data_IF_384044753022
#
_entry.id   IF_384044753022
#
_cell.length_a   1.000
_cell.length_b   1.000
_cell.length_c   1.000
_cell.angle_alpha   90.00
_cell.angle_beta   90.00
_cell.angle_gamma   90.00
#
_symmetry.space_group_name_H-M   'P 1'
#
loop_
_entity.id
_entity.type
_entity.pdbx_description
1 polymer ?
#
# COMPACT_ATOMS: atom_id res chain seq x y z
N UNK A 1 12.58 -8.44 -18.81
CA UNK A 1 13.81 -8.73 -17.94
C UNK A 1 14.73 -6.96 -17.45
N UNK A 2 14.88 -6.56 -18.09
CA UNK A 2 15.37 -5.34 -17.98
C UNK A 2 14.76 -4.30 -17.41
N UNK A 3 13.32 -4.67 -17.33
CA UNK A 3 12.10 -3.85 -15.93
C UNK A 3 12.85 -4.01 -14.96
N UNK A 4 12.63 -5.78 -14.38
CA UNK A 4 13.35 -6.17 -13.25
C UNK A 4 14.69 -6.11 -12.42
N UNK A 5 15.69 -5.49 -13.53
CA UNK A 5 17.17 -5.03 -13.11
C UNK A 5 17.05 -3.57 -12.76
N UNK A 6 16.15 -3.03 -13.60
CA UNK A 6 15.97 -1.11 -13.32
C UNK A 6 15.06 -1.49 -11.79
N UNK A 7 14.01 -2.13 -11.40
CA UNK A 7 13.43 -1.80 -10.53
C UNK A 7 13.84 -2.15 -9.29
N UNK A 8 15.03 -3.64 -9.63
CA UNK A 8 15.86 -3.85 -8.10
C UNK A 8 16.88 -2.88 -7.99
N UNK A 9 17.71 -2.17 -8.93
CA UNK A 9 18.29 -0.74 -8.29
C UNK A 9 17.10 0.09 -7.81
N UNK A 10 16.71 0.42 -8.82
CA UNK A 10 15.90 1.94 -7.85
C UNK A 10 15.04 1.37 -6.37
N UNK A 11 14.56 0.31 -6.07
CA UNK A 11 14.56 -0.48 -4.48
C UNK A 11 15.63 -0.53 -3.67
N UNK A 12 17.18 -0.59 -4.95
CA UNK A 12 17.94 -1.03 -3.75
C UNK A 12 17.94 -2.20 -3.38
N UNK A 13 16.88 -3.36 -3.85
CA UNK A 13 16.47 -4.88 -3.45
C UNK A 13 17.91 -5.37 -3.96
N UNK A 14 18.48 -6.50 -3.24
CA UNK A 14 19.08 -7.34 -3.96
C UNK A 14 18.98 -8.45 -4.61
N UNK A 15 19.55 -9.14 -5.71
CA UNK A 15 18.54 -9.85 -6.38
C UNK A 15 18.34 -11.30 -4.96
N UNK A 16 19.31 -11.65 -4.48
CA UNK A 16 19.30 -12.59 -3.30
C UNK A 16 17.85 -12.70 -2.43
N UNK A 17 17.47 -11.15 -2.54
CA UNK A 17 16.33 -10.96 -1.08
C UNK A 17 15.12 -10.76 -2.10
N UNK A 18 15.09 -10.87 -3.46
CA UNK A 18 14.23 -10.51 -4.26
C UNK A 18 13.72 -11.75 -4.63
N UNK A 19 14.98 -12.91 -4.70
CA UNK A 19 14.69 -14.50 -5.19
C UNK A 19 13.97 -15.29 -3.90
N UNK A 20 14.18 -14.53 -2.81
CA UNK A 20 13.34 -15.27 -1.26
C UNK A 20 11.79 -14.27 -1.63
N UNK A 21 11.53 -13.28 -1.86
CA UNK A 21 10.48 -12.89 -1.84
C UNK A 21 9.76 -13.19 -2.76
N UNK A 22 10.11 -13.88 -4.07
CA UNK A 22 9.40 -14.83 -4.90
C UNK A 22 8.92 -16.20 -4.78
N UNK A 23 10.29 -16.96 -3.79
CA UNK A 23 10.24 -18.27 -3.47
C UNK A 23 11.03 -18.40 -4.45
N UNK A 24 12.01 -18.46 -4.88
CA UNK A 24 12.97 -19.53 -5.78
C UNK A 24 14.49 -19.28 -5.25
N UNK A 25 15.45 -19.94 -5.73
CA UNK A 25 16.37 -20.07 -5.47
C UNK A 25 17.23 -18.52 -5.94
N UNK A 26 18.54 -18.33 -5.10
CA UNK A 26 19.07 -17.01 -5.62
C UNK A 26 19.74 -17.36 -7.12
N UNK A 27 20.69 -18.14 -7.21
CA UNK A 27 21.24 -18.91 -8.79
C UNK A 27 20.36 -18.91 -9.19
N UNK A 28 18.88 -19.29 -9.71
CA UNK A 28 18.13 -19.77 -10.16
C UNK A 28 17.40 -17.96 -10.82
N UNK A 29 17.26 -17.31 -9.96
CA UNK A 29 16.74 -15.53 -10.20
C UNK A 29 18.11 -15.03 -11.02
N UNK A 30 19.43 -15.68 -10.79
CA UNK A 30 20.74 -14.83 -11.08
C UNK A 30 20.55 -15.13 -12.70
N UNK A 31 20.19 -17.00 -12.92
CA UNK A 31 20.33 -17.16 -14.44
C UNK A 31 19.45 -16.40 -15.35
N UNK A 32 17.91 -16.55 -14.56
CA UNK A 32 17.27 -15.93 -15.65
C UNK A 32 17.50 -14.40 -15.74
N UNK A 33 18.14 -13.80 -14.94
CA UNK A 33 18.43 -11.93 -15.43
C UNK A 33 19.34 -12.20 -16.27
N UNK A 34 20.49 -13.10 -16.32
CA UNK A 34 21.71 -13.37 -17.26
C UNK A 34 20.56 -13.86 -18.69
N UNK A 35 19.67 -14.28 -18.66
CA UNK A 35 18.79 -14.87 -19.87
C UNK A 35 19.12 -16.37 -19.80
N UNK A 36 20.11 -17.14 -19.16
CA UNK A 36 20.30 -18.01 -19.07
C UNK A 36 19.27 -19.61 -19.10
N UNK A 37 18.08 -18.74 -18.54
CA UNK A 37 17.09 -19.64 -17.86
C UNK A 37 16.05 -18.94 -18.01
N UNK A 38 14.61 -19.03 -19.03
CA UNK A 38 13.29 -18.77 -19.35
C UNK A 38 12.93 -18.29 -18.03
N UNK A 39 11.80 -17.31 -18.06
CA UNK A 39 11.13 -16.93 -16.85
C UNK A 39 9.88 -17.65 -17.36
N UNK A 40 9.03 -18.94 -15.94
CA UNK A 40 8.01 -19.41 -16.10
C UNK A 40 6.73 -18.49 -15.88
N UNK A 41 5.55 -18.88 -16.51
CA UNK A 41 4.39 -18.04 -15.88
C UNK A 41 3.81 -17.87 -14.13
N UNK A 42 4.44 -18.99 -13.79
CA UNK A 42 4.22 -19.26 -12.55
C UNK A 42 5.29 -18.67 -11.67
N UNK A 43 6.44 -18.32 -11.74
CA UNK A 43 7.68 -17.08 -11.35
C UNK A 43 6.92 -15.91 -12.18
N UNK A 44 7.14 -15.41 -13.04
CA UNK A 44 6.29 -14.36 -13.93
C UNK A 44 5.49 -13.65 -13.50
N UNK A 45 4.00 -14.39 -12.91
CA UNK A 45 3.22 -14.46 -11.62
C UNK A 45 3.57 -13.48 -10.24
N UNK A 46 4.60 -14.45 -9.53
CA UNK A 46 4.89 -14.17 -8.29
C UNK A 46 5.99 -12.65 -8.54
N UNK A 47 6.68 -13.10 -9.10
CA UNK A 47 7.07 -11.66 -9.62
C UNK A 47 6.37 -10.18 -9.71
N UNK A 48 5.55 -10.26 -10.27
CA UNK A 48 4.58 -9.27 -10.52
C UNK A 48 3.83 -9.29 -9.22
N UNK A 49 3.46 -9.88 -8.06
CA UNK A 49 2.85 -10.32 -6.88
C UNK A 49 3.90 -9.35 -6.00
N UNK A 50 5.27 -9.80 -6.47
CA UNK A 50 6.07 -9.30 -4.77
C UNK A 50 7.06 -7.85 -5.95
N UNK A 51 6.32 -7.95 -6.68
CA UNK A 51 6.62 -6.04 -7.36
C UNK A 51 5.09 -5.08 -7.24
N UNK A 52 4.39 -5.49 -6.54
CA UNK A 52 2.69 -5.18 -6.61
C UNK A 52 2.57 -4.63 -7.77
N UNK A 53 2.79 -5.26 -8.93
CA UNK A 53 1.87 -4.87 -10.29
C UNK A 53 3.02 -3.56 -11.01
N UNK A 54 3.82 -3.03 -10.36
CA UNK A 54 5.29 -2.57 -11.11
C UNK A 54 5.93 -3.23 -12.30
N UNK A 55 5.96 -4.43 -11.70
CA UNK A 55 6.38 -5.75 -13.57
C UNK A 55 4.88 -5.71 -14.12
N UNK A 56 4.72 -6.18 -14.98
CA UNK A 56 3.61 -6.75 -15.85
C UNK A 56 4.14 -8.22 -16.67
N UNK A 57 3.00 -9.45 -16.31
CA UNK A 57 3.72 -10.50 -17.38
C UNK A 57 3.94 -10.74 -18.41
N UNK A 58 3.49 -9.66 -19.35
CA UNK A 58 3.65 -9.32 -20.74
C UNK A 58 5.69 -8.62 -20.90
N UNK A 59 6.36 -8.27 -19.90
CA UNK A 59 7.59 -7.35 -19.88
C UNK A 59 8.28 -8.35 -18.89
N UNK A 60 7.66 -9.89 -18.48
CA UNK A 60 9.38 -10.65 -17.91
C UNK A 60 8.39 -12.05 -18.65
N UNK A 61 7.84 -12.77 -19.33
CA UNK A 61 7.56 -13.83 -20.72
C UNK A 61 7.93 -13.28 -21.96
N UNK A 62 9.30 -13.96 -21.95
CA UNK A 62 9.32 -13.44 -24.01
C UNK A 62 8.48 -13.48 -24.56
N UNK A 63 7.66 -12.86 -24.55
CA UNK A 63 6.71 -12.22 -26.18
C UNK A 63 7.31 -10.85 -26.64
N UNK A 64 8.28 -11.03 -26.95
CA UNK A 64 8.73 -9.51 -27.79
C UNK A 64 8.79 -9.42 -28.85
N UNK A 65 6.86 -9.03 -28.59
CA UNK A 65 6.45 -8.41 -29.62
C UNK A 65 5.80 -7.01 -29.52
N UNK A 66 6.20 -6.03 -29.70
CA UNK A 66 6.11 -4.58 -28.81
C UNK A 66 6.56 -4.33 -27.21
N UNK A 67 7.14 -3.53 -27.28
CA UNK A 67 6.87 -1.87 -28.14
C UNK A 67 8.84 -0.95 -27.46
N UNK A 68 9.27 -0.55 -28.01
CA UNK A 68 9.99 0.62 -27.50
C UNK A 68 9.19 1.59 -26.31
N UNK A 69 9.17 0.88 -25.38
CA UNK A 69 8.73 1.84 -23.93
C UNK A 69 9.67 2.58 -23.64
N UNK A 70 9.66 3.63 -23.48
CA UNK A 70 10.94 4.39 -22.08
C UNK A 70 9.75 4.09 -21.36
N UNK A 71 9.37 3.57 -20.40
CA UNK A 71 8.01 3.59 -19.31
C UNK A 71 8.87 4.45 -17.76
N UNK A 72 8.42 5.36 -18.05
CA UNK A 72 8.81 6.59 -16.56
C UNK A 72 7.71 5.87 -15.79
N UNK A 73 8.68 4.69 -14.53
CA UNK A 73 7.98 4.04 -13.83
C UNK A 73 7.43 5.38 -12.76
N UNK A 74 7.82 6.64 -12.63
CA UNK A 74 6.89 7.37 -12.03
C UNK A 74 5.86 8.12 -12.35
N UNK A 75 6.01 7.80 -13.57
CA UNK A 75 3.98 8.38 -14.20
C UNK A 75 3.03 6.82 -14.20
N UNK A 76 3.81 5.99 -13.75
CA UNK A 76 3.00 4.55 -13.45
C UNK A 76 2.67 4.80 -12.01
N UNK A 77 3.27 4.86 -11.38
CA UNK A 77 3.37 4.80 -9.85
C UNK A 77 2.00 5.84 -9.44
N UNK A 78 1.94 6.82 -10.15
CA UNK A 78 0.42 7.96 -9.95
C UNK A 78 -0.87 7.32 -10.39
N UNK A 79 -1.05 6.64 -10.85
CA UNK A 79 -2.53 6.24 -10.71
C UNK A 79 -2.73 4.95 -9.48
N UNK A 80 -2.38 4.22 -8.89
CA UNK A 80 -2.45 3.34 -7.91
C UNK A 80 -2.42 4.41 -6.19
N UNK A 81 -1.55 5.69 -6.49
CA UNK A 81 -0.94 6.76 -5.46
C UNK A 81 -1.68 7.81 -6.15
N UNK A 82 -3.38 7.67 -6.78
CA UNK A 82 -4.45 8.89 -5.95
C UNK A 82 -4.07 8.99 -4.84
N UNK A 83 -3.98 10.27 -4.72
CA UNK A 83 -3.93 11.12 -3.07
C UNK A 83 -5.42 10.40 -2.41
N UNK A 84 -4.73 10.38 -1.10
CA UNK A 84 -6.20 9.87 -0.23
C UNK A 84 -7.35 11.16 -0.07
N UNK A 85 -8.45 10.94 -0.69
CA UNK A 85 -9.71 11.98 -0.88
C UNK A 85 -9.69 12.12 0.88
N UNK A 86 -9.37 13.21 1.34
CA UNK A 86 -9.26 13.28 2.86
C UNK A 86 -10.95 13.51 3.54
N UNK A 87 -11.71 14.10 2.50
CA UNK A 87 -13.41 14.66 2.85
C UNK A 87 -14.12 13.11 3.19
N UNK A 88 -13.79 12.16 1.96
CA UNK A 88 -14.02 10.41 1.75
C UNK A 88 -13.56 10.10 3.39
N UNK A 89 -12.25 9.93 3.75
CA UNK A 89 -11.62 9.17 5.00
C UNK A 89 -12.11 9.95 5.80
N UNK A 90 -12.53 11.11 6.10
CA UNK A 90 -13.13 12.04 7.05
C UNK A 90 -14.69 11.24 7.49
N UNK A 91 -15.04 11.20 6.56
CA UNK A 91 -16.65 10.11 6.54
C UNK A 91 -16.42 9.08 7.04
N UNK A 92 -15.43 8.64 6.79
CA UNK A 92 -15.33 6.99 7.25
C UNK A 92 -14.61 6.92 8.83
N UNK A 93 -14.49 8.10 9.05
CA UNK A 93 -13.43 7.73 10.11
C UNK A 93 -14.63 8.44 11.32
N UNK A 94 -15.43 9.77 11.04
CA UNK A 94 -16.58 9.58 11.89
C UNK A 94 -17.48 8.60 12.55
N UNK A 95 -17.98 7.90 12.17
CA UNK A 95 -18.45 6.95 12.97
C UNK A 95 -17.50 5.60 13.83
N UNK A 96 -16.27 5.41 13.08
CA UNK A 96 -15.03 4.77 13.69
C UNK A 96 -14.85 5.23 15.11
N UNK A 97 -14.66 6.98 14.85
CA UNK A 97 -13.75 7.09 16.50
C UNK A 97 -14.87 7.43 17.54
N UNK A 98 -16.37 7.77 16.72
CA UNK A 98 -17.36 7.63 17.85
C UNK A 98 -17.20 6.15 18.32
N UNK A 99 -17.23 5.02 17.73
CA UNK A 99 -17.19 3.80 18.20
C UNK A 99 -15.69 3.63 19.44
N UNK A 100 -14.68 4.05 18.82
CA UNK A 100 -12.76 3.95 19.66
C UNK A 100 -13.49 5.15 21.11
N UNK A 101 -14.17 5.85 21.32
CA UNK A 101 -13.95 7.44 21.75
C UNK A 101 -14.96 7.21 22.98
N UNK A 102 -15.92 6.27 22.78
CA UNK A 102 -17.34 5.61 23.73
C UNK A 102 -18.55 6.88 23.77
N UNK A 103 -18.33 7.82 23.01
CA UNK A 103 -19.18 8.56 22.65
C UNK A 103 -19.78 9.66 23.48
N UNK A 104 -18.53 10.05 24.07
CA UNK A 104 -18.25 11.45 25.32
C UNK A 104 -17.28 12.62 24.53
N UNK A 105 -18.61 13.48 23.87
CA UNK A 105 -17.95 14.62 23.49
C UNK A 105 -17.24 15.25 23.99
N UNK A 106 -16.43 15.52 23.37
CA UNK A 106 -15.56 17.19 24.26
C UNK A 106 -15.24 18.54 23.46
N UNK A 107 -15.43 19.33 24.10
CA UNK A 107 -15.63 20.30 22.83
C UNK A 107 -14.40 20.58 22.34
N UNK A 108 -14.41 20.66 20.68
CA UNK A 108 -13.42 20.41 19.72
C UNK A 108 -13.73 19.12 19.51
N UNK A 109 -14.24 17.99 19.30
CA UNK A 109 -14.50 16.69 19.02
C UNK A 109 -15.07 16.35 17.43
N UNK A 110 -15.55 17.55 17.08
CA UNK A 110 -16.26 17.84 15.40
C UNK A 110 -15.32 17.75 14.58
N UNK A 111 -14.25 18.34 14.87
CA UNK A 111 -12.91 18.29 13.76
C UNK A 111 -12.10 17.36 13.82
N UNK A 112 -12.03 16.65 14.55
CA UNK A 112 -11.15 15.67 15.11
C UNK A 112 -11.24 14.68 14.14
N UNK A 113 -12.35 14.41 13.51
CA UNK A 113 -12.56 12.90 11.83
C UNK A 113 -11.61 13.82 10.71
N UNK A 114 -11.82 15.18 10.74
CA UNK A 114 -10.78 15.85 9.51
C UNK A 114 -9.29 15.46 10.00
N UNK A 115 -8.99 16.15 11.19
CA UNK A 115 -7.48 16.10 11.44
C UNK A 115 -6.83 14.68 11.07
N UNK A 116 -7.39 14.32 11.74
CA UNK A 116 -6.78 12.15 11.92
C UNK A 116 -6.84 11.75 10.35
N UNK A 117 -8.21 12.46 9.41
CA UNK A 117 -8.06 12.50 8.17
C UNK A 117 -6.73 12.99 7.39
N UNK A 118 -6.66 14.12 7.31
CA UNK A 118 -5.37 14.57 7.12
C UNK A 118 -3.96 13.89 7.61
N UNK A 119 -4.32 14.01 9.13
CA UNK A 119 -2.67 13.38 9.56
C UNK A 119 -2.53 12.35 8.65
N UNK A 120 -3.90 11.48 8.66
CA UNK A 120 -3.16 9.87 7.73
C UNK A 120 -3.10 9.30 6.33
N UNK A 121 -3.80 10.74 5.55
CA UNK A 121 -3.45 11.08 4.44
C UNK A 121 -2.21 11.42 4.34
N UNK A 122 -1.70 12.89 5.02
CA UNK A 122 0.19 12.58 4.77
C UNK A 122 1.14 12.01 5.42
N UNK A 123 0.09 10.96 6.24
CA UNK A 123 1.13 9.61 6.56
C UNK A 123 1.29 8.88 5.27
N UNK A 124 0.16 8.17 4.54
CA UNK A 124 -0.23 7.36 3.78
C UNK A 124 0.79 7.90 2.47
N UNK A 125 0.96 9.28 2.09
CA UNK A 125 1.77 10.06 0.92
C UNK A 125 3.74 9.32 1.74
N UNK A 126 4.09 10.04 2.63
CA UNK A 126 5.08 9.64 3.23
C UNK A 126 5.27 8.15 3.42
N UNK A 127 4.81 7.57 3.76
CA UNK A 127 5.23 5.65 3.68
C UNK A 127 5.42 5.53 2.13
N UNK A 128 4.79 5.86 1.06
CA UNK A 128 4.86 5.58 0.17
C UNK A 128 6.35 5.48 -0.60
N UNK A 129 7.23 6.14 0.13
CA UNK A 129 8.27 6.14 -0.23
C UNK A 129 9.14 5.34 0.69
N UNK A 130 9.18 4.75 1.76
CA UNK A 130 9.65 3.66 2.84
C UNK A 130 9.39 2.55 2.95
N UNK A 131 7.81 2.33 2.72
CA UNK A 131 7.14 0.64 2.58
C UNK A 131 6.54 0.31 1.52
N UNK A 132 6.92 -1.18 1.09
CA UNK A 132 5.99 -1.84 -0.31
C UNK A 132 5.11 -2.14 0.13
N UNK A 133 3.72 -1.39 1.24
CA UNK A 133 2.85 -2.00 1.26
C UNK A 133 1.70 -0.55 0.96
N UNK A 134 0.54 -1.18 0.26
CA UNK A 134 -0.55 -0.47 -1.05
C UNK A 134 -1.58 -0.46 -0.63
N UNK A 135 -2.54 0.38 -0.66
CA UNK A 135 -3.97 0.51 -0.99
C UNK A 135 -4.31 0.48 0.43
N UNK A 136 -5.21 -0.77 0.69
CA UNK A 136 -5.99 -0.17 2.65
C UNK A 136 -4.98 -0.84 3.44
N UNK A 137 -4.03 -1.62 3.32
CA UNK A 137 -2.53 -2.19 3.77
C UNK A 137 -2.05 -0.84 4.69
N UNK A 138 -1.49 0.09 3.38
CA UNK A 138 -0.19 0.93 3.72
C UNK A 138 -1.76 1.94 4.49
N UNK A 139 -2.51 2.65 4.24
CA UNK A 139 -3.86 3.36 5.16
C UNK A 139 -4.22 3.01 6.39
N UNK A 140 -4.04 1.43 6.25
CA UNK A 140 -3.89 0.46 7.86
C UNK A 140 -2.69 1.30 9.00
N UNK A 141 -1.64 1.46 8.00
CA UNK A 141 -0.29 1.76 8.69
C UNK A 141 0.00 3.12 9.10
N UNK A 142 -1.06 4.01 8.16
CA UNK A 142 -0.95 5.09 8.79
C UNK A 142 -1.86 5.67 9.77
N UNK A 143 -3.08 4.82 9.50
CA UNK A 143 -3.96 5.37 10.91
C UNK A 143 -3.91 4.88 11.81
N UNK A 144 -2.83 3.54 12.24
CA UNK A 144 -2.79 3.21 13.43
C UNK A 144 -1.65 4.32 14.26
N UNK A 145 -0.66 4.94 14.18
CA UNK A 145 -0.28 5.93 15.27
C UNK A 145 -1.25 6.93 15.58
N UNK A 146 -2.34 7.43 14.47
CA UNK A 146 -2.97 8.45 14.52
C UNK A 146 -4.23 7.50 15.45
N UNK A 147 -5.00 6.91 15.61
CA UNK A 147 -5.79 6.35 16.49
C UNK A 147 -4.88 6.38 17.83
N UNK A 148 -3.86 5.91 17.56
CA UNK A 148 -2.91 5.77 19.18
C UNK A 148 -2.93 6.57 20.18
N UNK A 149 -2.48 8.24 19.06
CA UNK A 149 -2.50 9.54 19.85
C UNK A 149 -4.22 9.84 20.07
N UNK A 150 -4.61 9.60 19.48
CA UNK A 150 -6.46 9.85 19.98
C UNK A 150 -6.55 9.22 20.80
N UNK A 151 -6.67 7.77 21.05
CA UNK A 151 -6.68 7.27 22.20
C UNK A 151 -5.98 7.70 23.79
N UNK A 152 -4.67 7.89 23.24
CA UNK A 152 -3.85 8.43 24.58
C UNK A 152 -4.26 10.07 24.59
N UNK A 153 -5.17 10.75 24.25
CA UNK A 153 -5.20 11.85 25.13
C UNK A 153 -6.64 11.87 25.36
N UNK A 154 -7.43 11.00 25.04
CA UNK A 154 -8.77 10.65 25.82
C UNK A 154 -8.54 9.60 27.21
N UNK A 155 -7.44 9.17 27.24
CA UNK A 155 -6.86 8.27 28.53
C UNK A 155 -8.12 7.30 28.10
N UNK A 156 -8.22 6.54 27.12
CA UNK A 156 -9.14 5.44 26.47
C UNK A 156 -8.63 3.96 27.33
N UNK A 157 -9.64 3.31 27.88
CA UNK A 157 -9.27 2.22 28.26
C UNK A 157 -8.35 1.43 27.42
N UNK A 158 -7.58 0.30 27.92
CA UNK A 158 -6.60 -0.44 27.68
C UNK A 158 -7.22 -1.52 26.29
N UNK A 159 -8.91 -2.09 26.77
CA UNK A 159 -9.43 -2.73 25.95
C UNK A 159 -10.23 -1.80 24.60
N UNK A 160 -9.63 -0.82 24.68
CA UNK A 160 -10.25 0.37 23.71
C UNK A 160 -8.77 0.35 22.59
N UNK A 161 -7.75 0.32 23.13
CA UNK A 161 -6.11 -0.05 22.42
C UNK A 161 -6.19 -1.12 21.98
N UNK A 162 -6.64 -2.46 22.84
CA UNK A 162 -6.38 -3.83 22.16
C UNK A 162 -7.46 -3.53 20.70
N UNK A 163 -8.38 -2.70 20.39
CA UNK A 163 -8.94 -3.18 19.07
C UNK A 163 -8.27 -2.19 18.23
N UNK A 164 -7.59 -1.36 18.46
CA UNK A 164 -6.88 -0.18 17.23
C UNK A 164 -6.94 -1.23 15.65
N UNK A 165 -5.88 -2.02 16.25
CA UNK A 165 -5.73 -2.52 14.44
C UNK A 165 -6.88 -3.02 14.18
N UNK A 166 -7.77 -3.47 14.40
CA UNK A 166 -8.81 -3.59 13.85
C UNK A 166 -10.06 -2.73 13.10
N UNK A 167 -9.70 -1.91 14.19
CA UNK A 167 -10.82 -0.64 13.52
C UNK A 167 -9.98 0.44 12.74
N UNK A 168 -8.49 0.64 12.65
CA UNK A 168 -7.41 1.27 11.66
C UNK A 168 -7.71 0.32 10.04
N UNK A 169 -7.74 -1.33 10.19
CA UNK A 169 -7.46 -2.45 8.92
C UNK A 169 -9.28 -2.03 8.35
N UNK A 170 -10.37 -1.77 9.56
CA UNK A 170 -11.66 -1.25 8.82
C UNK A 170 -11.78 -0.47 8.08
N UNK A 171 -11.37 0.58 8.74
CA UNK A 171 -11.31 1.70 7.96
C UNK A 171 -11.04 1.81 6.63
N UNK A 172 -9.80 1.53 7.12
CA UNK A 172 -8.84 1.41 5.34
C UNK A 172 -9.89 0.47 4.31
N UNK A 173 -9.79 -0.72 4.64
CA UNK A 173 -10.73 -1.52 3.68
C UNK A 173 -12.00 -1.09 3.30
N UNK A 174 -12.78 -0.28 4.11
CA UNK A 174 -14.28 0.52 3.97
C UNK A 174 -13.59 2.11 2.58
N UNK A 175 -12.80 2.65 3.17
CA UNK A 175 -12.21 3.79 1.97
C UNK A 175 -12.03 2.87 0.42
N UNK A 176 -11.59 1.62 0.60
CA UNK A 176 -10.65 1.59 -0.97
C UNK A 176 -12.05 0.74 -1.57
N UNK A 177 -13.10 -0.01 -0.78
CA UNK A 177 -14.24 -0.11 -1.37
C UNK A 177 -15.15 0.93 -1.65
N UNK A 178 -15.13 1.88 -1.21
CA UNK A 178 -15.82 3.04 -1.73
C UNK A 178 -15.43 3.38 -2.52
N UNK A 179 -13.95 3.57 -2.81
CA UNK A 179 -13.13 4.24 -3.94
C UNK A 179 -13.22 3.18 -5.14
N UNK A 180 -13.37 2.05 -5.53
CA UNK A 180 -13.59 1.04 -6.38
C UNK A 180 -15.47 1.10 -6.81
N UNK A 181 -16.14 1.30 -5.92
CA UNK A 181 -17.71 1.58 -6.23
C UNK A 181 -17.88 2.55 -7.43
N UNK A 182 -17.27 4.09 -6.86
CA UNK A 182 -17.31 4.65 -7.64
C UNK A 182 -16.36 4.88 -8.95
N UNK A 183 -15.50 4.08 -9.28
CA UNK A 183 -14.68 4.05 -10.53
C UNK A 183 -15.82 2.69 -11.40
N UNK A 184 -16.62 2.35 -10.96
CA UNK A 184 -17.41 1.30 -11.83
C UNK A 184 -18.91 1.93 -12.15
N UNK A 185 -19.42 3.25 -11.89
CA UNK A 185 -20.73 3.88 -11.95
C UNK A 185 -20.15 4.96 -13.00
#
# INVERSE_FOLDING_TARGET
METLVTYLRETRTTPKTFAKLIGVDADRLERMLEGKEPVDAGIAQRMVDATGGALILAELTADQARADVVIDLRNRFASDDEEIDVGRLEAILKPSLVSLLGGGRRRGDDHLPGLAAEAAAHTYVALSTVTTRRGADRLAQALRPVFAEILADFEAPASLTARLEKEARRAAETYFQARSEKRRA
#
